data_IF_062121033483
#
_entry.id   IF_062121033483
#
_cell.length_a   1.000
_cell.length_b   1.000
_cell.length_c   1.000
_cell.angle_alpha   90.00
_cell.angle_beta   90.00
_cell.angle_gamma   90.00
#
_symmetry.space_group_name_H-M   'P 1'
#
loop_
_entity.id
_entity.type
_entity.pdbx_description
1 polymer ?
#
# COMPACT_ATOMS: atom_id res chain seq x y z
N UNK A 1 6.43 -4.64 -10.93
CA UNK A 1 6.59 -5.58 -9.33
C UNK A 1 6.51 -7.28 -9.47
N UNK A 2 5.80 -7.30 -10.06
CA UNK A 2 5.89 -9.15 -10.59
C UNK A 2 7.76 -9.66 -10.98
N UNK A 3 7.91 -8.72 -11.32
CA UNK A 3 10.03 -9.00 -11.57
C UNK A 3 10.56 -8.89 -10.21
N UNK A 4 10.72 -7.83 -9.46
CA UNK A 4 10.82 -8.06 -8.08
C UNK A 4 10.46 -8.96 -7.29
N UNK A 5 9.60 -9.38 -7.22
CA UNK A 5 8.50 -10.80 -6.16
C UNK A 5 9.66 -11.73 -6.59
N UNK A 6 9.70 -12.01 -8.07
CA UNK A 6 10.82 -13.29 -8.38
C UNK A 6 12.19 -13.36 -8.16
N UNK A 7 12.16 -11.69 -7.77
CA UNK A 7 14.00 -11.81 -7.44
C UNK A 7 14.39 -11.59 -6.03
N UNK A 8 13.24 -12.00 -5.13
CA UNK A 8 13.53 -12.06 -3.83
C UNK A 8 12.61 -10.72 -2.55
N UNK A 9 11.92 -9.71 -3.75
CA UNK A 9 11.35 -8.89 -2.59
C UNK A 9 10.33 -10.15 -2.43
N UNK A 10 9.64 -9.83 -1.35
CA UNK A 10 8.38 -10.48 -0.50
C UNK A 10 6.88 -9.91 -0.43
N UNK A 11 7.20 -8.70 -0.42
CA UNK A 11 5.83 -8.28 -0.56
C UNK A 11 6.05 -7.05 -1.81
N UNK A 12 4.89 -6.39 -2.50
CA UNK A 12 5.11 -5.32 -2.51
C UNK A 12 3.37 -4.58 -3.23
N UNK A 13 3.46 -3.68 -3.32
CA UNK A 13 1.99 -2.49 -3.41
C UNK A 13 1.79 -1.99 -4.79
N UNK A 14 0.45 -2.19 -5.63
CA UNK A 14 0.29 -1.31 -6.19
C UNK A 14 -1.12 -0.45 -6.34
N UNK A 15 -0.40 0.76 -6.33
CA UNK A 15 -1.32 1.64 -5.57
C UNK A 15 -1.77 2.61 -7.02
N UNK A 16 -3.24 2.84 -6.97
CA UNK A 16 -4.08 3.17 -7.65
C UNK A 16 -4.45 4.64 -7.08
N UNK A 17 -3.91 6.11 -7.18
CA UNK A 17 -4.60 6.92 -6.88
C UNK A 17 -5.91 7.06 -7.16
N UNK A 18 -6.56 6.88 -8.16
CA UNK A 18 -7.72 7.79 -8.93
C UNK A 18 -8.74 6.38 -8.63
N UNK A 19 -8.36 5.19 -8.38
CA UNK A 19 -9.49 4.68 -7.61
C UNK A 19 -9.43 4.10 -5.97
N UNK A 20 -8.41 4.98 -5.69
CA UNK A 20 -8.01 4.63 -4.33
C UNK A 20 -8.09 3.91 -3.41
N UNK A 21 -7.52 2.86 -4.13
CA UNK A 21 -7.08 1.19 -3.87
C UNK A 21 -5.43 0.97 -3.95
N UNK A 22 -5.55 0.13 -3.05
CA UNK A 22 -4.26 -0.68 -2.78
C UNK A 22 -4.20 -2.16 -3.00
N UNK A 23 -3.47 -2.77 -4.44
CA UNK A 23 -3.59 -4.51 -4.47
C UNK A 23 -1.74 -4.75 -4.28
N UNK A 24 -1.87 -5.90 -3.07
CA UNK A 24 -0.96 -5.95 -2.54
C UNK A 24 -0.67 -7.62 -2.97
N UNK A 25 0.82 -7.57 -3.26
CA UNK A 25 1.30 -8.85 -3.71
C UNK A 25 1.80 -9.50 -3.18
N UNK A 26 1.91 -10.70 -2.03
CA UNK A 26 2.30 -11.12 -0.86
C UNK A 26 3.12 -12.53 -1.76
N UNK A 27 4.04 -12.61 -1.56
CA UNK A 27 5.67 -13.47 -2.17
C UNK A 27 4.72 -15.40 -2.31
N UNK A 28 4.80 -15.49 -3.54
CA UNK A 28 3.80 -17.15 -3.36
C UNK A 28 2.21 -16.98 -3.47
N UNK A 29 2.03 -15.81 -2.79
CA UNK A 29 -0.11 -15.77 -2.81
C UNK A 29 -0.26 -14.96 -4.58
N UNK A 30 -1.71 -15.56 -3.89
CA UNK A 30 -2.99 -14.19 -5.11
C UNK A 30 -2.80 -13.14 -4.23
N UNK A 31 -3.09 -11.87 -5.46
CA UNK A 31 -3.13 -9.86 -5.23
C UNK A 31 -4.23 -10.10 -4.29
N UNK A 32 -3.90 -9.38 -3.04
CA UNK A 32 -5.35 -8.57 -2.35
C UNK A 32 -5.56 -7.61 -2.45
N UNK A 33 -6.82 -7.31 -2.71
CA UNK A 33 -7.07 -5.74 -2.58
C UNK A 33 -7.81 -5.02 -1.73
N UNK A 34 -7.66 -3.75 -1.54
CA UNK A 34 -7.55 -3.21 -0.22
C UNK A 34 -8.29 -2.17 -0.75
N UNK A 35 -9.24 -1.18 -0.32
CA UNK A 35 -10.50 -0.26 -0.47
C UNK A 35 -10.97 0.60 0.45
N UNK A 36 -11.13 0.32 1.34
CA UNK A 36 -11.72 0.71 2.87
C UNK A 36 -11.03 1.41 3.32
N UNK A 37 -10.83 3.20 3.94
CA UNK A 37 -9.72 3.60 4.38
C UNK A 37 -9.67 3.09 5.47
N UNK A 38 -10.14 2.24 6.65
CA UNK A 38 -9.79 1.38 7.53
C UNK A 38 -9.09 0.56 7.58
N UNK A 39 -8.92 -0.03 6.34
CA UNK A 39 -7.99 -1.26 6.16
C UNK A 39 -6.52 -1.26 6.74
N UNK A 40 -5.83 -2.20 7.19
CA UNK A 40 -4.74 -1.55 7.33
C UNK A 40 -3.87 -2.62 6.64
N UNK A 41 -2.76 -1.94 6.25
CA UNK A 41 -2.34 -2.72 4.94
C UNK A 41 -1.16 -4.11 5.72
N UNK A 42 -1.03 -5.09 4.93
CA UNK A 42 -0.09 -6.04 5.28
C UNK A 42 1.67 -4.77 4.66
N UNK A 43 2.43 -5.24 5.53
CA UNK A 43 3.44 -4.69 5.64
C UNK A 43 4.61 -5.99 6.14
N UNK A 44 6.02 -5.78 5.52
CA UNK A 44 7.23 -6.98 5.75
C UNK A 44 7.26 -6.89 7.08
N UNK A 45 7.57 -8.41 7.78
CA UNK A 45 8.04 -8.46 9.22
C UNK A 45 8.73 -7.56 9.80
N UNK A 46 10.23 -6.99 8.82
CA UNK A 46 11.12 -6.09 9.03
C UNK A 46 10.24 -4.45 10.10
N UNK A 47 9.29 -4.75 9.69
CA UNK A 47 8.21 -3.66 9.96
C UNK A 47 7.40 -3.55 10.59
N UNK A 48 7.64 -5.12 10.99
CA UNK A 48 5.99 -5.32 11.70
C UNK A 48 5.11 -4.60 12.58
N UNK A 49 5.17 -3.61 13.40
CA UNK A 49 5.09 -2.38 14.43
C UNK A 49 3.84 -1.57 13.49
N UNK A 50 4.28 -0.87 12.24
CA UNK A 50 3.36 -0.15 11.03
C UNK A 50 2.60 -0.66 11.36
N UNK A 51 1.33 -0.12 11.28
CA UNK A 51 -0.18 0.21 11.06
C UNK A 51 -0.28 1.34 10.04
N UNK A 52 -0.20 1.11 8.76
CA UNK A 52 -0.34 2.14 7.58
C UNK A 52 -2.03 1.61 7.37
N UNK A 53 -2.54 2.64 7.75
CA UNK A 53 -3.99 2.29 7.29
C UNK A 53 -4.16 2.53 5.21
N UNK A 54 -5.37 2.25 4.64
CA UNK A 54 -5.32 2.49 3.12
C UNK A 54 -5.56 4.07 3.23
N UNK A 55 -6.22 4.83 4.15
CA UNK A 55 -6.61 6.22 4.75
C UNK A 55 -5.41 7.51 4.78
N UNK A 56 -4.26 6.38 5.43
CA UNK A 56 -3.51 6.93 5.88
C UNK A 56 -2.13 7.49 4.55
N UNK A 57 -2.32 6.18 3.99
CA UNK A 57 -1.51 6.24 3.07
C UNK A 57 -1.94 7.00 1.49
N UNK A 58 -3.26 7.22 1.02
CA UNK A 58 -3.71 7.93 0.64
C UNK A 58 -4.04 9.92 1.06
N UNK A 59 -3.94 9.66 2.04
CA UNK A 59 -3.96 10.81 3.03
C UNK A 59 -2.16 11.72 2.82
N UNK A 60 -1.52 10.99 2.63
CA UNK A 60 0.18 11.09 2.41
C UNK A 60 0.32 11.46 0.71
N UNK A 61 -0.66 10.67 -0.20
CA UNK A 61 -0.12 10.94 -1.62
C UNK A 61 -1.32 13.07 -2.35
N UNK A 62 -1.41 13.25 -0.90
CA UNK A 62 -1.77 14.94 -1.44
C UNK A 62 -0.51 15.49 -1.77
N UNK A 63 -0.39 16.15 -2.59
CA UNK A 63 0.16 16.57 -3.96
C UNK A 63 0.00 18.01 -3.10
N UNK A 64 1.29 18.95 -2.06
CA UNK A 64 1.52 20.11 -1.81
C UNK A 64 0.20 20.06 -0.55
N UNK A 65 0.52 20.26 0.53
CA UNK A 65 -0.05 21.32 1.42
C UNK A 65 0.73 22.59 1.09
N UNK A 66 -0.27 23.19 0.54
CA UNK A 66 -0.25 24.72 0.48
C UNK A 66 -1.30 25.10 1.55
N UNK A 67 -1.10 25.94 2.74
CA UNK A 67 -1.96 26.34 3.31
C UNK A 67 -3.12 27.21 2.56
N UNK A 68 -4.38 27.54 2.68
CA UNK A 68 -5.06 28.73 2.34
C UNK A 68 -6.14 28.33 1.28
N UNK A 69 -7.18 27.99 2.05
CA UNK A 69 -8.00 28.75 2.17
C UNK A 69 -9.54 27.68 2.84
#
# INVERSE_FOLDING_TARGET
MLHCLKHGSRLGWLIDPDERSVLVYPLGQQPELFREPKDVLPVPDLVADWQITVGDLFGWLRLGGNSFT
#
